data_IF_593520176820
#
_entry.id   IF_593520176820
#
_cell.length_a   1.000
_cell.length_b   1.000
_cell.length_c   1.000
_cell.angle_alpha   90.00
_cell.angle_beta   90.00
_cell.angle_gamma   90.00
#
_symmetry.space_group_name_H-M   'P 1'
#
loop_
_entity.id
_entity.type
_entity.pdbx_description
1 polymer ?
#
# COMPACT_ATOMS: atom_id res chain seq x y z
N UNK A 1 8.57 1.89 -4.29
CA UNK A 1 9.75 2.68 -4.56
C UNK A 1 9.35 4.22 -5.97
N UNK A 2 9.66 3.58 -7.12
CA UNK A 2 9.59 4.37 -8.22
C UNK A 2 7.86 5.57 -8.31
N UNK A 3 7.25 4.68 -7.99
CA UNK A 3 6.05 5.35 -8.43
C UNK A 3 5.64 6.10 -7.55
N UNK A 4 5.68 6.41 -6.29
CA UNK A 4 5.61 7.60 -5.13
C UNK A 4 5.93 8.62 -5.58
N UNK A 5 6.90 8.70 -6.32
CA UNK A 5 7.81 9.83 -6.49
C UNK A 5 7.52 10.08 -8.01
N UNK A 6 7.69 9.50 -9.01
CA UNK A 6 7.08 10.25 -10.32
C UNK A 6 5.83 10.33 -10.75
N UNK A 7 4.93 9.26 -9.97
CA UNK A 7 3.50 9.11 -9.86
C UNK A 7 2.48 9.07 -8.94
N UNK A 8 2.46 9.97 -7.92
CA UNK A 8 1.87 9.96 -6.77
C UNK A 8 0.50 10.09 -6.38
N UNK A 9 -0.20 9.01 -5.64
CA UNK A 9 -1.87 9.02 -5.64
C UNK A 9 -2.22 10.32 -5.70
N UNK A 10 -3.47 9.97 -6.65
CA UNK A 10 -3.84 10.99 -6.51
C UNK A 10 -5.71 10.97 -6.05
N UNK A 11 -5.81 9.49 -5.44
CA UNK A 11 -7.24 9.24 -5.44
C UNK A 11 -7.46 7.55 -4.50
N UNK A 12 -8.59 7.37 -4.18
CA UNK A 12 -8.32 6.02 -3.43
C UNK A 12 -10.16 5.36 -4.73
N UNK A 13 -9.85 4.03 -4.35
CA UNK A 13 -11.03 3.20 -4.63
C UNK A 13 -11.35 1.58 -4.63
N UNK A 14 -12.36 1.33 -4.09
CA UNK A 14 -11.94 -0.23 -4.04
C UNK A 14 -10.78 -0.71 -2.79
N UNK A 15 -10.34 0.27 -2.14
CA UNK A 15 -9.78 -0.05 -0.95
C UNK A 15 -8.08 0.25 -1.29
N UNK A 16 -8.16 0.37 -2.52
CA UNK A 16 -6.44 0.56 -2.87
C UNK A 16 -6.32 2.20 -3.16
N UNK A 17 -5.18 2.63 -3.77
CA UNK A 17 -5.16 3.80 -4.22
C UNK A 17 -5.12 3.86 -5.75
N UNK A 18 -5.15 5.11 -6.50
CA UNK A 18 -4.70 5.11 -7.81
C UNK A 18 -3.85 6.82 -8.56
N UNK A 19 -2.94 6.54 -9.27
CA UNK A 19 -2.58 8.04 -9.66
C UNK A 19 -2.60 7.96 -10.79
N UNK A 20 -3.12 8.91 -11.16
CA UNK A 20 -3.11 9.77 -12.84
C UNK A 20 -2.40 11.06 -12.92
N UNK A 21 -1.05 10.42 -13.30
CA UNK A 21 -0.30 11.13 -14.30
C UNK A 21 0.29 11.56 -15.37
N UNK A 22 -0.37 12.55 -16.01
CA UNK A 22 -0.20 13.20 -17.52
C UNK A 22 -0.73 12.14 -18.29
N UNK A 23 -0.09 11.27 -18.84
CA UNK A 23 -0.87 10.19 -19.69
C UNK A 23 -1.02 8.69 -18.81
N UNK A 24 -0.47 8.43 -17.49
CA UNK A 24 -0.20 7.45 -16.97
C UNK A 24 -1.28 6.83 -16.03
N UNK A 25 -1.90 6.20 -15.92
CA UNK A 25 -2.34 5.74 -14.79
C UNK A 25 -2.20 4.75 -13.75
N UNK A 26 -1.72 4.73 -13.15
CA UNK A 26 -1.49 3.53 -12.11
C UNK A 26 -2.27 3.29 -10.67
N UNK A 27 -2.15 1.65 -10.51
CA UNK A 27 -3.23 1.43 -9.23
C UNK A 27 -1.57 0.63 -8.12
N UNK A 28 -1.55 0.82 -7.34
CA UNK A 28 -0.57 0.99 -6.17
C UNK A 28 -1.01 1.10 -4.85
N UNK A 29 -0.52 0.22 -3.81
CA UNK A 29 -0.82 0.26 -2.65
C UNK A 29 0.04 1.14 -1.88
N UNK A 30 -0.66 2.26 -0.82
CA UNK A 30 0.38 2.81 0.17
C UNK A 30 0.51 3.08 1.33
N UNK A 31 0.80 3.41 2.25
CA UNK A 31 0.96 3.29 3.91
C UNK A 31 -0.29 3.37 4.30
N UNK A 32 -1.20 4.50 3.83
CA UNK A 32 -2.42 4.39 4.36
C UNK A 32 -3.28 3.30 3.87
N UNK A 33 -3.57 2.70 2.53
CA UNK A 33 -4.40 1.60 2.22
C UNK A 33 -4.03 0.57 2.80
N UNK A 34 -2.94 -0.35 2.53
CA UNK A 34 -2.01 -1.21 3.36
C UNK A 34 -2.70 -0.93 4.78
N UNK A 35 -2.63 -0.15 5.69
CA UNK A 35 -3.21 -0.22 7.05
C UNK A 35 -4.22 -0.15 6.95
N UNK A 36 -5.52 -0.15 6.03
CA UNK A 36 -6.95 -0.23 5.70
C UNK A 36 -7.08 -2.01 5.86
N UNK A 37 -6.42 -2.36 4.97
CA UNK A 37 -6.22 -3.58 4.53
C UNK A 37 -5.96 -4.67 5.62
N UNK A 38 -4.98 -4.08 6.68
CA UNK A 38 -4.28 -4.82 8.10
C UNK A 38 -5.40 -4.77 8.95
N UNK A 39 -5.72 -3.50 9.13
CA UNK A 39 -7.48 -3.27 10.03
C UNK A 39 -8.87 -4.32 9.37
N UNK A 40 -8.72 -4.16 8.05
CA UNK A 40 -9.76 -5.72 7.75
C UNK A 40 -8.80 -6.86 7.77
N UNK A 41 -8.03 -7.65 7.62
CA UNK A 41 -7.81 -8.50 8.07
C UNK A 41 -7.64 -9.22 9.63
N UNK A 42 -7.41 -7.69 10.56
CA UNK A 42 -7.85 -8.41 11.83
C UNK A 42 -8.99 -8.72 12.27
N UNK A 43 -10.25 -7.85 11.54
CA UNK A 43 -11.56 -7.87 11.75
C UNK A 43 -12.40 -9.14 11.19
N UNK A 44 -11.38 -10.01 10.59
CA UNK A 44 -11.97 -11.11 9.58
C UNK A 44 -10.86 -12.33 10.54
N UNK A 45 -10.38 -12.07 11.48
CA UNK A 45 -9.36 -12.93 12.14
C UNK A 45 -8.12 -13.72 10.99
N UNK A 46 -7.85 -13.29 10.30
CA UNK A 46 -6.92 -13.72 9.66
C UNK A 46 -5.34 -13.99 10.42
N UNK A 47 -4.94 -14.97 9.85
CA UNK A 47 -3.52 -15.38 10.52
C UNK A 47 -2.51 -14.08 9.96
N UNK A 48 -2.09 -13.17 9.38
CA UNK A 48 -1.48 -12.58 8.96
C UNK A 48 -1.58 -11.97 7.54
N UNK A 49 -0.69 -11.77 6.80
CA UNK A 49 -0.61 -10.71 5.62
C UNK A 49 0.83 -10.89 5.07
N UNK A 50 0.92 -11.38 3.54
CA UNK A 50 1.86 -11.07 2.55
C UNK A 50 2.13 -9.99 1.88
N UNK A 51 2.61 -9.41 1.66
CA UNK A 51 3.35 -8.87 0.09
C UNK A 51 4.08 -8.92 -0.88
N UNK A 52 4.36 -8.70 -1.73
CA UNK A 52 4.99 -9.18 -2.64
C UNK A 52 5.49 -7.47 -3.92
N UNK A 53 6.94 -7.16 -3.66
CA UNK A 53 7.93 -8.11 -2.72
C UNK A 53 9.08 -6.49 -2.12
N UNK A 54 10.01 -7.21 -1.43
CA UNK A 54 10.44 -5.67 -0.43
C UNK A 54 11.08 -5.03 -1.32
N UNK A 55 12.18 -5.23 -2.75
CA UNK A 55 12.54 -4.63 -3.35
C UNK A 55 12.14 -3.66 -4.04
N UNK A 56 10.38 -3.82 -4.12
CA UNK A 56 9.60 -2.71 -4.50
C UNK A 56 9.33 -1.52 -3.39
N UNK A 57 9.36 -2.00 -2.10
CA UNK A 57 9.83 -0.84 -1.08
C UNK A 57 10.42 0.33 -1.23
N UNK A 58 10.07 1.20 -0.43
CA UNK A 58 10.97 2.62 -0.19
C UNK A 58 12.11 2.05 0.74
N UNK A 59 13.33 2.76 0.60
CA UNK A 59 15.00 2.65 0.81
C UNK A 59 14.26 2.36 2.61
N UNK A 60 13.51 2.97 3.28
CA UNK A 60 12.82 3.43 4.42
C UNK A 60 11.77 1.86 5.00
N UNK A 61 11.25 1.52 4.22
CA UNK A 61 10.41 0.07 4.30
C UNK A 61 8.91 0.66 5.14
N UNK A 62 8.30 1.56 4.05
CA UNK A 62 7.03 1.92 4.79
C UNK A 62 5.89 1.10 4.32
N UNK A 63 5.96 0.59 3.36
CA UNK A 63 5.29 -0.41 3.18
C UNK A 63 5.15 -2.03 4.19
N UNK A 64 6.04 -2.34 4.52
CA UNK A 64 6.53 -3.57 5.18
C UNK A 64 6.17 -2.66 6.88
N UNK A 65 6.12 -1.68 7.10
CA UNK A 65 5.84 -0.77 8.23
C UNK A 65 4.39 -0.65 8.85
N UNK A 66 3.83 -0.44 7.81
CA UNK A 66 2.99 -0.42 7.70
C UNK A 66 1.65 -1.61 8.06
N UNK A 67 2.29 -2.68 7.16
CA UNK A 67 2.39 -4.39 7.38
C UNK A 67 2.50 -4.54 9.66
N UNK A 68 3.45 -4.20 9.71
CA UNK A 68 3.87 -4.50 10.62
C UNK A 68 3.17 -3.75 11.72
N UNK A 69 2.65 -2.51 11.74
CA UNK A 69 1.68 -2.00 12.46
C UNK A 69 0.46 -1.53 12.87
N UNK A 70 0.30 -2.06 11.22
CA UNK A 70 -1.31 -2.50 10.97
C UNK A 70 -1.69 -4.09 11.57
N UNK A 71 -1.37 -4.50 11.66
CA UNK A 71 -1.68 -5.95 12.14
C UNK A 71 -1.34 -6.26 13.68
N UNK A 72 -0.18 -5.49 14.70
CA UNK A 72 -0.05 -5.17 15.99
C UNK A 72 -1.58 -4.99 16.50
#
# INVERSE_FOLDING_TARGET
KVLKTTCPATGTVGGTAYAHCGNNWWSYDTPATVGTKMAWAKSQGLGGAFFWEFNGDTANGELVTAINSGLK
#
